data_IF_357527211335
#
_entry.id   IF_357527211335
#
_cell.length_a   1.000
_cell.length_b   1.000
_cell.length_c   1.000
_cell.angle_alpha   90.00
_cell.angle_beta   90.00
_cell.angle_gamma   90.00
#
_symmetry.space_group_name_H-M   'P 1'
#
loop_
_entity.id
_entity.type
_entity.pdbx_description
1 polymer ?
#
# COMPACT_ATOMS: atom_id res chain seq x y z
N UNK A 1 5.42 24.92 3.21
CA UNK A 1 4.07 24.91 3.00
C UNK A 1 4.00 23.45 3.58
N UNK A 2 2.89 23.02 4.61
CA UNK A 2 2.43 22.22 4.84
C UNK A 2 1.73 21.08 3.90
N UNK A 3 1.95 19.22 3.91
CA UNK A 3 1.44 18.58 2.97
C UNK A 3 0.62 18.20 3.69
N UNK A 4 -0.75 18.33 3.40
CA UNK A 4 -2.20 17.45 4.10
C UNK A 4 -2.42 15.73 3.72
N UNK A 5 -2.35 14.98 3.77
CA UNK A 5 -2.66 13.39 3.56
C UNK A 5 -4.62 14.04 2.65
N UNK A 6 -4.41 13.59 1.77
CA UNK A 6 -6.29 13.51 1.66
C UNK A 6 -6.92 12.12 2.44
N UNK A 7 -7.87 12.02 3.02
CA UNK A 7 -8.62 11.02 3.48
C UNK A 7 -9.20 9.71 2.34
N UNK A 8 -9.06 8.64 3.00
CA UNK A 8 -9.72 7.54 2.05
C UNK A 8 -11.58 7.85 2.37
N UNK A 9 -11.51 7.72 0.97
CA UNK A 9 -13.52 8.06 0.91
C UNK A 9 -14.27 7.12 1.64
N UNK A 10 -14.79 7.81 2.14
CA UNK A 10 -16.09 7.12 3.50
C UNK A 10 -17.18 6.80 2.91
N UNK A 11 -18.43 5.70 3.01
CA UNK A 11 -19.62 5.36 3.13
C UNK A 11 -19.48 5.60 1.25
N UNK A 12 -20.44 6.27 0.96
CA UNK A 12 -21.03 6.49 -0.27
C UNK A 12 -19.89 7.61 -1.48
N UNK A 13 -18.75 7.80 -0.56
CA UNK A 13 -18.09 8.84 -1.30
C UNK A 13 -17.07 7.99 -2.48
N UNK A 14 -16.51 8.47 -3.84
CA UNK A 14 -16.08 8.22 -4.50
C UNK A 14 -14.57 8.17 -4.30
N UNK A 15 -13.95 7.25 -5.44
CA UNK A 15 -12.05 7.54 -5.55
C UNK A 15 -11.96 8.81 -5.83
N UNK A 16 -10.92 9.19 -5.69
CA UNK A 16 -10.65 10.36 -6.03
C UNK A 16 -8.78 10.25 -6.27
N UNK A 17 -8.53 11.36 -7.47
CA UNK A 17 -7.10 11.12 -7.43
C UNK A 17 -6.26 11.97 -6.66
N UNK A 18 -6.66 13.05 -5.44
CA UNK A 18 -6.24 13.94 -4.42
C UNK A 18 -6.04 12.83 -3.57
N UNK A 19 -7.07 11.47 -3.19
CA UNK A 19 -6.74 10.42 -2.25
C UNK A 19 -5.45 9.57 -2.76
N UNK A 20 -5.72 9.09 -4.16
CA UNK A 20 -4.29 8.18 -4.65
C UNK A 20 -3.25 8.80 -4.81
N UNK A 21 -2.96 10.00 -4.59
CA UNK A 21 -1.82 10.85 -4.83
C UNK A 21 -1.09 10.91 -3.29
N UNK A 22 -2.08 11.00 -2.88
CA UNK A 22 -1.66 10.53 -0.89
C UNK A 22 -1.77 9.75 -0.59
N UNK A 23 -2.52 8.55 -0.99
CA UNK A 23 -2.24 7.22 -0.85
C UNK A 23 -0.86 6.43 -1.05
N UNK A 24 -0.37 7.05 -2.45
CA UNK A 24 1.16 6.42 -3.14
C UNK A 24 1.99 7.25 -2.18
N UNK A 25 1.79 8.20 -1.84
CA UNK A 25 2.73 9.17 -0.97
C UNK A 25 2.86 8.68 0.32
N UNK A 26 1.88 8.30 0.79
CA UNK A 26 1.70 7.24 2.60
C UNK A 26 2.81 6.21 2.39
N UNK A 27 2.61 5.01 1.31
CA UNK A 27 2.88 3.93 1.34
C UNK A 27 4.41 4.05 1.16
N UNK A 28 4.95 4.91 0.44
CA UNK A 28 6.62 5.39 0.02
C UNK A 28 6.92 6.03 1.36
N UNK A 29 6.28 6.65 1.96
CA UNK A 29 6.85 6.90 2.96
C UNK A 29 6.96 5.79 3.99
N UNK A 30 6.00 4.70 3.99
CA UNK A 30 6.48 3.24 4.79
C UNK A 30 7.56 2.92 3.73
N UNK A 31 7.68 2.39 2.74
CA UNK A 31 8.60 2.00 2.03
C UNK A 31 9.95 2.32 2.73
N UNK A 32 10.50 4.00 2.83
CA UNK A 32 11.47 4.51 3.21
C UNK A 32 11.88 4.40 4.97
N UNK A 33 10.82 4.03 5.39
CA UNK A 33 11.41 3.39 7.37
C UNK A 33 11.86 2.12 6.98
N UNK A 34 11.13 1.38 6.50
CA UNK A 34 12.03 0.22 6.30
C UNK A 34 13.04 -0.56 5.23
N UNK A 35 13.21 0.35 4.51
CA UNK A 35 14.18 0.35 3.52
C UNK A 35 14.12 -0.47 2.27
N UNK A 36 12.68 -0.40 2.06
CA UNK A 36 11.55 -0.87 0.99
C UNK A 36 12.12 -2.64 1.10
N UNK A 37 11.79 -2.91 2.73
CA UNK A 37 11.40 -4.16 3.24
C UNK A 37 12.78 -4.67 3.32
N UNK A 38 14.17 -4.17 3.09
CA UNK A 38 15.44 -4.97 3.68
C UNK A 38 15.45 -4.77 5.13
N UNK A 39 14.84 -4.19 5.51
CA UNK A 39 14.86 -4.24 7.43
C UNK A 39 13.28 -3.72 7.85
N UNK A 40 13.34 -4.79 9.00
CA UNK A 40 12.07 -4.57 9.50
C UNK A 40 11.35 -3.37 10.37
N UNK A 41 10.56 -2.66 9.85
CA UNK A 41 9.48 -1.03 10.39
C UNK A 41 8.61 -1.52 11.74
N UNK A 42 8.80 -0.70 12.12
CA UNK A 42 7.72 -0.91 13.52
C UNK A 42 6.62 -0.11 13.34
N UNK A 43 5.16 -0.16 13.39
CA UNK A 43 4.24 0.71 13.29
C UNK A 43 4.18 2.07 14.11
N UNK A 44 4.17 0.91 15.21
CA UNK A 44 4.68 2.21 16.61
C UNK A 44 5.41 3.69 15.84
N UNK A 45 6.47 3.34 15.59
CA UNK A 45 7.00 4.85 15.47
C UNK A 45 6.73 5.87 14.43
N UNK A 46 5.95 5.73 13.94
CA UNK A 46 4.75 6.80 13.32
C UNK A 46 3.57 6.29 13.16
N UNK A 47 2.96 5.98 14.07
CA UNK A 47 1.75 5.46 14.13
C UNK A 47 0.21 6.27 13.60
N UNK A 48 1.06 7.19 13.16
CA UNK A 48 -0.03 8.17 11.99
C UNK A 48 -0.27 7.58 10.72
N UNK A 49 1.10 7.29 10.42
CA UNK A 49 0.85 6.89 8.84
C UNK A 49 0.49 5.92 8.78
N UNK A 50 0.94 4.53 9.89
CA UNK A 50 0.15 3.18 9.90
C UNK A 50 -1.15 2.83 9.70
N UNK A 51 -1.63 4.31 10.61
CA UNK A 51 -3.40 4.39 10.90
C UNK A 51 -3.94 4.69 9.21
N UNK A 52 -3.48 5.83 8.70
CA UNK A 52 -3.88 5.94 7.45
C UNK A 52 -3.77 4.96 6.28
N UNK A 53 -2.61 3.80 6.16
CA UNK A 53 -2.21 2.73 5.52
C UNK A 53 -3.66 2.00 5.69
N UNK A 54 -3.37 1.65 7.12
CA UNK A 54 -4.86 0.91 7.24
C UNK A 54 -5.99 0.97 6.70
N UNK A 55 -6.30 2.88 6.88
CA UNK A 55 -7.64 2.81 6.53
C UNK A 55 -7.89 2.71 5.18
N UNK A 56 -6.85 2.92 4.40
CA UNK A 56 -7.07 3.41 3.03
C UNK A 56 -7.16 1.46 2.22
N UNK A 57 -5.95 0.41 3.28
CA UNK A 57 -6.96 -0.62 3.12
C UNK A 57 -8.05 -1.24 3.10
N UNK A 58 -8.79 -0.34 4.08
CA UNK A 58 -10.57 -0.59 4.28
C UNK A 58 -11.09 -0.01 3.21
N UNK A 59 -10.84 1.19 2.22
CA UNK A 59 -11.43 1.43 1.50
C UNK A 59 -11.52 0.49 0.18
N UNK A 60 -9.75 0.10 0.07
CA UNK A 60 -9.84 -0.71 -1.05
C UNK A 60 -10.57 -2.11 -0.83
N UNK A 61 -10.57 -2.77 0.12
CA UNK A 61 -11.57 -4.00 0.12
C UNK A 61 -13.42 -3.12 0.47
N UNK A 62 -13.28 -2.54 0.61
CA UNK A 62 -15.08 -2.33 -0.17
C UNK A 62 -14.80 -1.73 -1.35
N UNK A 63 -14.01 -1.81 -1.88
CA UNK A 63 -14.02 -1.29 -3.45
C UNK A 63 -14.12 -2.74 -3.90
N UNK A 64 -13.64 -3.64 -3.59
CA UNK A 64 -12.95 -5.21 -3.84
C UNK A 64 -14.50 -5.41 -3.50
N UNK A 65 -15.39 -5.63 -2.87
CA UNK A 65 -16.53 -6.25 -2.37
C UNK A 65 -17.57 -5.33 -3.10
N UNK A 66 -17.90 -4.48 -3.55
CA UNK A 66 -18.37 -3.80 -4.09
C UNK A 66 -18.60 -3.84 -6.02
N UNK A 67 -17.30 -4.11 -6.00
CA UNK A 67 -17.23 -4.97 -7.88
C UNK A 67 -17.95 -6.28 -8.02
N UNK A 68 -17.77 -6.71 -7.08
CA UNK A 68 -18.61 -8.25 -7.03
C UNK A 68 -19.78 -8.01 -7.67
N UNK A 69 -20.87 -6.90 -6.94
CA UNK A 69 -22.24 -6.44 -7.66
C UNK A 69 -21.80 -5.22 -8.98
N UNK A 70 -21.19 -4.42 -9.20
CA UNK A 70 -20.54 -3.68 -10.06
C UNK A 70 -18.91 -3.34 -10.52
N UNK A 71 -19.44 -4.34 -12.19
CA UNK A 71 -17.66 -4.62 -12.68
C UNK A 71 -17.63 -2.99 -12.82
N UNK A 72 -18.17 -2.22 -13.05
CA UNK A 72 -17.54 -0.51 -13.24
C UNK A 72 -17.12 0.03 -12.30
N UNK A 73 -17.01 -0.73 -10.52
CA UNK A 73 -16.01 -0.32 -9.91
C UNK A 73 -14.71 -0.58 -9.54
N UNK A 74 -13.97 0.79 -9.63
CA UNK A 74 -12.28 0.39 -10.05
C UNK A 74 -11.66 -0.23 -8.30
N UNK A 75 -11.29 -1.13 -8.82
CA UNK A 75 -10.11 -1.35 -7.52
C UNK A 75 -8.75 -1.19 -7.90
N UNK A 76 -7.75 -0.24 -7.30
CA UNK A 76 -6.15 -0.46 -6.87
C UNK A 76 -5.64 -1.55 -6.54
N UNK A 77 -5.53 -2.80 -7.59
CA UNK A 77 -5.01 -3.85 -7.22
C UNK A 77 -3.14 -3.73 -6.64
N UNK A 78 -2.55 -2.38 -7.64
CA UNK A 78 -1.70 -2.04 -7.31
C UNK A 78 -1.42 -1.40 -5.59
N UNK A 79 -2.40 -0.81 -5.49
CA UNK A 79 -2.43 0.17 -4.05
C UNK A 79 -2.65 -0.92 -2.87
N UNK A 80 -3.65 -2.50 -3.36
CA UNK A 80 -3.71 -3.37 -2.33
C UNK A 80 -2.36 -4.21 -1.99
N UNK A 81 -1.62 -4.64 -3.01
CA UNK A 81 -0.48 -4.99 -3.06
C UNK A 81 1.03 -4.51 -1.81
N UNK A 82 0.40 -3.10 -2.54
CA UNK A 82 1.61 -2.25 -1.61
C UNK A 82 1.30 -2.06 -0.04
N UNK A 83 0.45 -1.90 0.27
CA UNK A 83 -0.45 -1.71 1.42
C UNK A 83 0.51 -3.17 2.52
N UNK A 84 -0.03 -4.53 1.53
CA UNK A 84 -0.05 -5.90 1.93
C UNK A 84 1.58 -5.82 2.43
N UNK A 85 2.73 -5.45 1.05
CA UNK A 85 3.88 -5.23 1.27
C UNK A 85 4.46 -4.25 2.36
N UNK A 86 4.02 -3.11 2.88
CA UNK A 86 4.03 -2.15 3.74
C UNK A 86 3.74 -3.01 5.17
N UNK A 87 2.94 -3.75 5.43
CA UNK A 87 2.81 -4.35 6.41
C UNK A 87 3.40 -5.71 6.70
N UNK A 88 3.71 -6.61 5.55
CA UNK A 88 5.03 -7.64 5.71
C UNK A 88 5.87 -6.81 6.28
N UNK A 89 6.52 -5.34 5.66
CA UNK A 89 7.18 -4.80 6.20
C UNK A 89 7.53 -4.84 7.65
N UNK A 90 6.56 -4.74 8.19
CA UNK A 90 6.48 -4.76 9.78
C UNK A 90 6.83 -6.12 10.40
N UNK A 91 6.98 -7.17 9.49
CA UNK A 91 6.81 -8.68 10.04
C UNK A 91 5.42 -9.47 9.89
N UNK A 92 4.57 -8.63 9.45
CA UNK A 92 2.96 -8.99 9.76
C UNK A 92 2.69 -10.37 8.24
N UNK A 93 2.26 -10.95 9.16
CA UNK A 93 1.80 -12.60 8.27
C UNK A 93 0.22 -12.56 8.23
N UNK A 94 -0.03 -13.46 6.83
CA UNK A 94 -1.41 -13.74 7.17
C UNK A 94 -2.62 -14.50 8.45
N UNK A 95 -1.00 -15.05 9.26
CA UNK A 95 -1.84 -15.64 10.58
C UNK A 95 -1.70 -14.25 11.84
N UNK A 96 -0.99 -13.44 11.45
CA UNK A 96 -1.14 -12.64 12.33
C UNK A 96 -2.02 -11.24 12.22
N UNK A 97 -2.24 -11.04 11.07
CA UNK A 97 -2.99 -9.79 10.59
C UNK A 97 -4.26 -9.86 9.34
N UNK A 98 -5.23 -9.70 9.62
CA UNK A 98 -6.40 -9.91 8.62
C UNK A 98 -6.42 -9.30 7.58
N UNK A 99 -5.48 -8.04 7.68
CA UNK A 99 -5.74 -7.02 6.64
C UNK A 99 -5.02 -7.78 5.50
N UNK A 100 -3.80 -8.13 5.86
CA UNK A 100 -2.70 -9.00 5.48
C UNK A 100 -3.27 -10.68 4.50
N UNK A 101 -4.13 -11.06 5.43
CA UNK A 101 -4.80 -12.57 4.75
C UNK A 101 -5.92 -11.84 3.46
N UNK A 102 -6.59 -11.04 4.20
CA UNK A 102 -7.98 -10.13 3.29
C UNK A 102 -6.80 -10.27 1.71
N UNK A 103 -5.70 -9.24 1.81
CA UNK A 103 -5.13 -8.77 0.69
C UNK A 103 -4.84 -9.85 -0.17
N UNK A 104 -3.80 -10.66 0.69
CA UNK A 104 -3.36 -11.74 -0.22
C UNK A 104 -4.45 -12.63 -1.11
N UNK A 105 -5.51 -13.03 -0.39
CA UNK A 105 -6.41 -13.46 -0.77
C UNK A 105 -6.91 -13.05 -1.98
N UNK A 106 -7.20 -11.45 -1.93
CA UNK A 106 -7.69 -10.93 -3.32
C UNK A 106 -6.51 -10.94 -4.03
N UNK A 107 -5.26 -10.79 -3.87
CA UNK A 107 -4.29 -11.01 -5.09
C UNK A 107 -4.52 -12.34 -5.79
N UNK A 108 -4.30 -13.28 -4.85
CA UNK A 108 -4.06 -15.07 -5.80
C UNK A 108 -5.22 -14.81 -6.53
N UNK A 109 -6.67 -14.68 -6.36
CA UNK A 109 -7.75 -14.58 -6.45
C UNK A 109 -7.72 -14.09 -8.45
N UNK A 110 -7.15 -12.77 -8.12
CA UNK A 110 -6.75 -11.87 -9.16
C UNK A 110 -6.07 -11.97 -10.01
N UNK A 111 -4.99 -13.14 -9.81
CA UNK A 111 -4.44 -13.85 -10.77
C UNK A 111 -4.74 -14.47 -12.27
N UNK A 112 -3.97 -13.97 -13.11
CA UNK A 112 -4.45 -14.48 -14.18
C UNK A 112 -3.86 -16.27 -14.70
N UNK A 113 -4.12 -16.87 -15.51
CA UNK A 113 -3.59 -18.37 -15.90
C UNK A 113 -2.18 -18.00 -15.98
N UNK A 114 -1.59 -17.41 -16.85
CA UNK A 114 -0.68 -17.03 -17.20
C UNK A 114 0.61 -16.21 -16.25
N UNK A 115 -0.04 -16.06 -15.14
CA UNK A 115 1.01 -15.24 -14.05
C UNK A 115 1.11 -13.84 -13.89
N UNK A 116 0.25 -13.13 -14.63
CA UNK A 116 0.40 -12.18 -14.18
C UNK A 116 -0.80 -11.55 -13.73
N UNK A 117 -0.77 -10.21 -13.10
CA UNK A 117 -2.17 -9.61 -12.92
C UNK A 117 -2.75 -8.72 -13.86
N UNK A 118 -4.07 -8.14 -13.83
CA UNK A 118 -4.23 -7.08 -14.80
C UNK A 118 -3.80 -5.15 -14.21
N UNK A 119 -3.85 -5.05 -15.26
CA UNK A 119 -2.97 -3.41 -15.51
C UNK A 119 -4.66 -2.49 -15.72
N UNK A 120 -5.19 -1.98 -14.37
CA UNK A 120 -5.95 -0.87 -14.18
C UNK A 120 -5.29 0.27 -13.84
N UNK A 121 -5.28 1.11 -14.85
CA UNK A 121 -5.07 2.79 -14.71
C UNK A 121 -6.51 4.04 -14.76
N UNK A 122 -6.68 4.16 -13.50
CA UNK A 122 -7.77 5.23 -13.53
C UNK A 122 -8.25 6.44 -14.96
N UNK A 123 -8.67 6.17 -14.99
CA UNK A 123 -9.26 7.16 -16.69
C UNK A 123 -8.44 6.71 -17.46
N UNK A 124 -7.81 5.62 -17.59
CA UNK A 124 -7.16 5.08 -19.15
C UNK A 124 -8.18 3.71 -19.38
N UNK A 125 -9.21 3.96 -20.20
CA UNK A 125 -10.30 2.93 -20.65
C UNK A 125 -10.01 2.60 -21.77
N UNK A 126 -8.45 2.38 -22.05
CA UNK A 126 -8.10 1.95 -23.49
C UNK A 126 -7.42 0.33 -23.14
N UNK A 127 -7.01 -0.48 -23.99
CA UNK A 127 -6.85 -1.92 -24.03
C UNK A 127 -5.45 -1.77 -23.27
N UNK A 128 -5.10 -2.31 -22.29
CA UNK A 128 -3.73 -3.10 -21.76
C UNK A 128 -2.59 -2.74 -22.70
N UNK A 129 -3.27 -3.17 -23.69
CA UNK A 129 -1.35 -3.31 -24.83
C UNK A 129 -0.94 -1.67 -24.82
N UNK A 130 -2.26 -0.90 -24.91
CA UNK A 130 -1.60 0.39 -25.21
C UNK A 130 -1.31 1.48 -24.13
N UNK A 131 -0.95 0.76 -22.43
CA UNK A 131 -0.41 1.68 -21.42
C UNK A 131 0.90 1.24 -21.74
N UNK A 132 1.55 2.51 -21.19
CA UNK A 132 2.98 2.55 -21.11
C UNK A 132 3.56 0.77 -19.84
N UNK A 133 4.78 0.57 -21.04
CA UNK A 133 5.07 -0.44 -20.53
C UNK A 133 5.63 -0.62 -18.86
N UNK A 134 5.89 0.79 -17.95
CA UNK A 134 5.92 0.28 -16.77
C UNK A 134 4.53 0.26 -16.05
N UNK A 135 3.44 0.48 -16.81
CA UNK A 135 2.09 0.67 -15.79
C UNK A 135 1.79 -0.89 -16.28
N UNK A 136 2.13 -1.69 -17.61
CA UNK A 136 1.60 -3.07 -17.57
C UNK A 136 2.16 -4.34 -17.00
N UNK A 137 3.87 -4.00 -16.34
CA UNK A 137 4.45 -4.55 -15.83
C UNK A 137 4.32 -4.51 -14.39
N UNK A 138 3.59 -3.23 -13.74
CA UNK A 138 3.63 -2.97 -12.53
C UNK A 138 3.16 -3.71 -11.43
N UNK A 139 1.52 -3.98 -12.14
CA UNK A 139 0.74 -4.82 -11.01
C UNK A 139 1.29 -6.38 -11.04
N UNK A 140 2.02 -6.78 -12.03
CA UNK A 140 2.68 -7.99 -11.44
C UNK A 140 3.82 -7.95 -10.78
N UNK A 141 4.74 -7.15 -10.96
CA UNK A 141 5.81 -7.00 -9.79
C UNK A 141 5.36 -6.31 -8.89
N UNK A 142 4.21 -5.49 -8.20
CA UNK A 142 3.83 -5.60 -7.11
C UNK A 142 3.44 -6.17 -6.72
N UNK A 143 2.77 -7.21 -6.64
CA UNK A 143 1.80 -8.03 -6.34
C UNK A 143 3.04 -9.30 -6.07
N UNK A 144 4.03 -9.62 -7.36
CA UNK A 144 4.94 -10.80 -6.67
C UNK A 144 5.78 -9.91 -5.40
N UNK A 145 5.90 -8.85 -5.48
CA UNK A 145 7.00 -8.46 -3.93
C UNK A 145 6.04 -8.44 -2.58
N UNK A 146 4.76 -7.78 -3.17
CA UNK A 146 3.99 -8.29 -1.69
C UNK A 146 3.40 -9.76 -1.22
N UNK A 147 3.54 -10.63 -2.64
CA UNK A 147 3.43 -11.74 -1.89
C UNK A 147 4.42 -12.91 -1.30
N UNK A 148 5.84 -12.14 -1.56
CA UNK A 148 6.91 -13.09 -1.11
C UNK A 148 7.03 -12.81 0.36
N UNK A 149 7.43 -13.57 1.23
CA UNK A 149 7.81 -13.62 2.46
C UNK A 149 9.02 -13.00 3.04
N UNK A 150 8.91 -12.53 3.72
CA UNK A 150 9.97 -11.73 4.76
C UNK A 150 11.00 -11.96 5.69
N UNK A 151 12.07 -12.55 5.72
CA UNK A 151 12.89 -12.92 6.48
C UNK A 151 13.74 -11.83 7.21
N UNK A 152 13.44 -11.00 8.19
CA UNK A 152 14.00 -10.17 8.68
C UNK A 152 15.20 -10.80 9.54
N UNK A 153 15.29 -12.20 9.80
CA UNK A 153 16.87 -12.97 10.59
C UNK A 153 18.12 -12.44 9.86
N UNK A 154 17.87 -12.10 8.27
CA UNK A 154 19.20 -11.51 7.71
C UNK A 154 19.20 -10.25 7.81
N UNK A 155 20.62 -10.06 8.45
CA UNK A 155 20.23 -8.35 8.76
C UNK A 155 21.60 -7.41 7.34
N UNK A 156 20.88 -7.18 6.79
CA UNK A 156 21.18 -6.37 5.73
C UNK A 156 20.90 -4.67 6.15
N UNK A 157 21.49 -3.73 5.63
CA UNK A 157 21.54 -2.38 5.41
C UNK A 157 21.24 -1.66 7.30
N UNK A 158 22.33 -2.41 7.59
CA UNK A 158 23.11 -2.05 8.88
C UNK A 158 22.66 -0.59 9.30
N UNK A 159 23.14 0.33 8.49
CA UNK A 159 22.82 1.68 8.79
C UNK A 159 21.44 2.43 9.22
N UNK A 160 20.10 2.12 8.26
CA UNK A 160 19.02 2.31 7.69
C UNK A 160 18.74 2.43 9.09
N UNK A 161 18.38 1.59 9.98
CA UNK A 161 17.89 1.55 11.00
C UNK A 161 18.66 2.71 11.92
N UNK A 162 19.86 3.04 11.92
CA UNK A 162 20.01 4.17 13.14
C UNK A 162 19.60 5.65 12.52
N UNK A 163 19.65 5.40 11.05
CA UNK A 163 19.39 6.23 10.12
C UNK A 163 17.95 7.58 10.28
N UNK A 164 17.19 6.12 9.56
CA UNK A 164 15.74 6.79 10.16
C UNK A 164 14.95 7.17 11.36
N UNK A 165 15.69 6.17 12.13
CA UNK A 165 15.60 6.70 13.89
C UNK A 165 15.74 7.81 14.15
N UNK A 166 16.71 8.34 13.52
CA UNK A 166 17.38 9.84 13.69
C UNK A 166 16.40 10.81 12.92
N UNK A 167 16.74 10.68 11.87
CA UNK A 167 15.24 11.38 10.88
C UNK A 167 13.81 11.43 11.86
N UNK A 168 13.21 10.60 12.01
CA UNK A 168 11.60 10.60 12.64
C UNK A 168 11.44 11.21 14.18
N UNK A 169 13.45 11.01 14.60
CA UNK A 169 13.37 11.95 16.11
C UNK A 169 13.19 13.31 15.75
N UNK A 170 14.49 13.73 14.87
CA UNK A 170 14.41 15.07 14.55
C UNK A 170 13.51 16.10 13.90
N UNK A 171 12.76 15.34 12.95
CA UNK A 171 11.90 16.33 12.64
C UNK A 171 9.88 15.79 13.29
N UNK A 172 10.32 15.10 13.99
CA UNK A 172 9.29 14.99 15.18
C UNK A 172 8.15 14.04 13.99
N UNK A 173 8.48 13.31 13.30
CA UNK A 173 7.63 12.70 12.00
C UNK A 173 6.55 11.92 12.93
N UNK A 174 6.62 10.97 14.10
CA UNK A 174 5.52 10.35 14.34
C UNK A 174 4.23 11.43 15.23
N UNK A 175 4.30 12.65 15.22
CA UNK A 175 3.43 13.87 15.19
C UNK A 175 2.97 14.11 13.97
N UNK A 176 1.31 14.26 13.90
CA UNK A 176 0.88 14.83 12.53
C UNK A 176 0.55 16.54 13.56
N UNK A 177 0.73 17.73 12.53
CA UNK A 177 0.27 18.50 12.30
C UNK A 177 -0.74 18.92 12.47
N UNK A 178 -2.22 17.64 12.12
CA UNK A 178 -3.17 18.59 11.80
C UNK A 178 -3.88 17.08 12.35
N UNK A 179 -5.33 17.36 13.18
CA UNK A 179 -6.23 16.89 13.47
C UNK A 179 -6.62 15.55 11.89
N UNK A 180 -6.19 14.29 12.19
CA UNK A 180 -6.76 13.58 10.97
C UNK A 180 -8.63 13.53 10.96
N UNK A 181 -8.77 13.55 9.24
CA UNK A 181 -10.35 13.18 9.05
C UNK A 181 -10.49 11.65 9.24
N UNK A 182 -8.99 10.40 9.33
CA UNK A 182 -9.51 9.08 9.04
C UNK A 182 -9.19 8.18 10.10
#
# INVERSE_FOLDING_TARGET
RSVRLEPPPRGSEVFTNAFHHSFYLATHIVYVQSAYNAIKANEREIPWLYRYVRASMRFWMRQVRLQRSDPAVYVDIDGIAEIVDCLRGCGMTEASDPMVCEGTLFMLRSQRKKGDWPAVIPGEDGPESKLDPYHRVHPTWVCTQSLRDRDFRVADNLFWPEFIAKVIRTTEFHKLDYKPGW
#
